data_IF_968506251986
#
_entry.id   IF_968506251986
#
_cell.length_a   1.000
_cell.length_b   1.000
_cell.length_c   1.000
_cell.angle_alpha   90.00
_cell.angle_beta   90.00
_cell.angle_gamma   90.00
#
_symmetry.space_group_name_H-M   'P 1'
#
loop_
_entity.id
_entity.type
_entity.pdbx_description
1 polymer ?
#
# COMPACT_ATOMS: atom_id res chain seq x y z
N UNK A 1 -14.67 5.99 30.05
CA UNK A 1 -13.55 6.06 29.04
C UNK A 1 -13.30 6.20 27.79
N UNK A 2 -13.37 7.45 27.19
CA UNK A 2 -13.47 8.16 26.29
C UNK A 2 -11.79 7.78 25.32
N UNK A 3 -12.11 7.02 24.99
CA UNK A 3 -10.79 6.10 23.82
C UNK A 3 -10.36 7.49 22.79
N UNK A 4 -8.80 7.30 22.46
CA UNK A 4 -8.55 8.40 21.52
C UNK A 4 -9.14 7.98 20.21
N UNK A 5 -9.55 8.44 19.15
CA UNK A 5 -10.38 8.34 17.80
C UNK A 5 -10.14 9.72 16.74
N UNK A 6 -10.24 8.96 15.83
CA UNK A 6 -10.46 10.25 14.76
C UNK A 6 -11.72 10.57 14.37
N UNK A 7 -12.46 11.26 13.76
CA UNK A 7 -13.46 11.67 13.16
C UNK A 7 -13.28 12.86 12.31
N UNK A 8 -14.13 13.03 11.62
CA UNK A 8 -14.61 13.83 10.35
C UNK A 8 -14.94 15.62 11.04
N UNK A 9 -14.37 16.36 10.67
CA UNK A 9 -14.95 18.00 10.96
C UNK A 9 -16.23 18.46 9.97
N UNK A 10 -16.64 19.17 9.96
CA UNK A 10 -17.96 19.81 9.19
C UNK A 10 -17.57 20.76 8.02
N UNK A 11 -15.96 20.79 7.88
CA UNK A 11 -15.28 21.36 6.81
C UNK A 11 -14.70 19.82 6.05
N UNK A 12 -15.30 18.73 6.18
CA UNK A 12 -14.75 17.82 5.29
C UNK A 12 -12.76 16.81 5.92
N UNK A 13 -12.26 17.89 7.06
CA UNK A 13 -11.04 17.09 7.51
C UNK A 13 -10.91 16.43 8.57
N UNK A 14 -10.01 15.69 8.69
CA UNK A 14 -9.68 14.53 9.24
C UNK A 14 -8.73 14.88 10.76
N UNK A 15 -9.89 14.72 11.82
CA UNK A 15 -8.96 15.45 13.08
C UNK A 15 -9.44 14.07 13.96
N UNK A 16 -7.50 14.52 14.48
CA UNK A 16 -7.74 13.31 16.10
C UNK A 16 -8.47 13.52 17.14
N UNK A 17 -9.43 13.35 17.89
CA UNK A 17 -9.72 13.47 19.18
C UNK A 17 -9.25 12.49 20.22
N UNK A 18 -7.97 13.20 20.50
CA UNK A 18 -7.13 12.84 22.19
C UNK A 18 -8.38 12.27 23.19
N UNK A 19 -7.65 11.04 24.04
CA UNK A 19 -8.95 10.65 25.36
C UNK A 19 -8.61 11.96 25.71
N UNK A 20 -9.52 12.83 27.04
CA UNK A 20 -9.20 13.38 28.22
C UNK A 20 -8.47 12.29 29.13
N UNK A 21 -7.35 12.92 29.64
CA UNK A 21 -7.17 11.83 30.82
C UNK A 21 -7.38 12.07 31.93
N UNK A 22 -8.16 11.16 32.65
CA UNK A 22 -8.85 11.04 33.54
C UNK A 22 -7.81 9.73 34.55
N UNK A 23 -7.28 10.63 35.45
CA UNK A 23 -5.73 10.02 36.26
C UNK A 23 -5.96 8.23 36.46
N UNK A 24 -4.72 8.40 35.83
CA UNK A 24 -3.85 7.14 36.61
C UNK A 24 -4.55 5.87 36.67
N UNK A 25 -4.97 5.50 35.65
CA UNK A 25 -5.46 3.66 34.64
C UNK A 25 -4.67 3.62 34.08
N UNK A 26 -3.57 2.60 34.08
CA UNK A 26 -2.93 1.43 33.02
C UNK A 26 -2.62 2.41 31.59
N UNK A 27 -1.20 2.19 31.31
CA UNK A 27 0.01 2.20 30.38
C UNK A 27 -0.87 1.66 29.49
N UNK A 28 -1.92 2.22 28.52
CA UNK A 28 -2.55 1.32 27.46
C UNK A 28 -1.55 0.98 26.66
N UNK A 29 -0.66 -0.34 26.72
CA UNK A 29 -0.43 -0.93 25.59
C UNK A 29 0.97 0.09 25.02
N UNK A 30 1.99 0.26 25.15
CA UNK A 30 2.81 1.19 24.16
C UNK A 30 2.75 1.16 22.75
N UNK A 31 2.04 0.51 22.22
CA UNK A 31 1.50 0.33 20.83
C UNK A 31 0.42 1.53 20.49
N UNK A 32 -0.27 1.76 21.53
CA UNK A 32 -1.51 2.78 21.38
C UNK A 32 -1.32 3.67 22.05
N UNK A 33 -0.10 4.18 22.61
CA UNK A 33 0.85 5.28 22.54
C UNK A 33 1.65 6.00 21.45
N UNK A 34 2.05 5.28 20.65
CA UNK A 34 2.89 5.37 19.14
C UNK A 34 1.61 5.43 18.25
N UNK A 35 0.53 4.87 18.09
CA UNK A 35 -0.53 5.47 17.16
C UNK A 35 -1.15 6.94 17.45
N UNK A 36 -1.18 7.60 18.77
CA UNK A 36 -1.15 8.77 19.36
C UNK A 36 0.05 9.90 19.35
N UNK A 37 0.78 8.93 19.55
CA UNK A 37 2.53 10.04 19.00
C UNK A 37 1.97 10.03 17.48
N UNK A 38 1.86 9.35 16.85
CA UNK A 38 1.92 9.53 15.15
C UNK A 38 0.86 10.55 14.79
N UNK A 39 -0.48 10.71 15.30
CA UNK A 39 -1.66 11.81 14.76
C UNK A 39 -0.92 12.95 15.83
N UNK A 40 -0.44 12.94 17.01
CA UNK A 40 0.63 13.86 17.67
C UNK A 40 1.50 15.08 16.59
N UNK A 41 1.60 14.42 15.74
CA UNK A 41 2.96 14.68 15.06
C UNK A 41 1.88 15.13 13.98
N UNK A 42 0.99 14.86 12.70
CA UNK A 42 0.30 15.39 11.83
C UNK A 42 -1.13 13.98 11.69
N UNK A 43 -1.86 14.18 10.91
CA UNK A 43 -2.78 13.39 10.67
C UNK A 43 -2.38 12.26 9.38
N UNK A 44 -1.36 12.97 8.15
CA UNK A 44 -1.09 12.00 7.23
C UNK A 44 0.36 10.85 8.11
N UNK A 45 0.96 11.54 8.98
CA UNK A 45 1.92 10.59 9.44
C UNK A 45 1.26 9.39 10.35
N UNK A 46 -0.18 9.80 11.04
CA UNK A 46 -0.94 8.82 11.84
C UNK A 46 -1.71 7.90 10.92
N UNK A 47 -1.77 8.24 10.03
CA UNK A 47 -2.42 7.39 8.37
C UNK A 47 -1.51 6.21 8.43
N UNK A 48 -0.23 7.13 7.53
CA UNK A 48 0.77 6.35 7.26
C UNK A 48 1.06 4.94 8.43
N UNK A 49 1.31 5.93 9.70
CA UNK A 49 1.56 4.30 10.59
C UNK A 49 0.67 3.46 11.18
N UNK A 50 -0.68 4.06 10.97
CA UNK A 50 -1.74 3.07 11.05
C UNK A 50 -1.25 2.01 9.75
N UNK A 51 -1.48 2.41 8.37
CA UNK A 51 -1.60 1.53 7.61
C UNK A 51 0.12 0.50 7.78
N UNK A 52 1.06 1.33 7.96
CA UNK A 52 2.38 0.10 8.32
C UNK A 52 2.18 -0.91 9.56
N UNK A 53 1.00 -1.05 10.20
CA UNK A 53 1.22 -1.74 11.25
C UNK A 53 0.77 -3.41 10.43
N UNK A 54 1.07 -4.34 11.18
CA UNK A 54 0.69 -5.63 11.02
C UNK A 54 -0.76 -6.55 11.44
N UNK A 55 -1.09 -5.60 12.29
CA UNK A 55 -2.73 -5.93 13.10
C UNK A 55 -3.93 -5.05 12.77
N UNK A 56 -4.95 -5.62 12.20
CA UNK A 56 -6.01 -5.07 12.35
C UNK A 56 -7.27 -5.46 13.86
N UNK A 57 -6.62 -6.53 14.35
CA UNK A 57 -7.13 -7.48 15.70
C UNK A 57 -7.50 -6.47 16.97
N UNK A 58 -6.31 -5.21 16.74
CA UNK A 58 -6.62 -4.41 18.42
C UNK A 58 -6.90 -3.11 18.18
N UNK A 59 -7.36 -2.82 16.81
CA UNK A 59 -7.57 -1.58 16.45
C UNK A 59 -9.45 -1.41 16.67
N UNK A 60 -9.60 -0.09 16.78
CA UNK A 60 -11.27 0.75 16.51
C UNK A 60 -11.29 0.19 15.25
N UNK A 61 -13.01 -0.19 15.57
CA UNK A 61 -13.87 -0.12 13.82
C UNK A 61 -13.09 1.43 13.00
N UNK A 62 -13.27 2.47 13.93
CA UNK A 62 -12.79 3.78 13.24
C UNK A 62 -11.13 3.65 12.74
N UNK A 63 -10.56 3.81 13.59
CA UNK A 63 -9.48 3.34 13.23
C UNK A 63 -8.61 2.09 12.22
N UNK A 64 -9.84 0.76 12.15
CA UNK A 64 -9.49 -0.39 11.25
C UNK A 64 -9.90 0.14 9.77
N UNK A 65 -11.04 1.43 10.22
CA UNK A 65 -11.50 2.21 8.48
C UNK A 65 -10.54 2.72 7.98
N UNK A 66 -10.09 3.81 8.86
CA UNK A 66 -9.20 4.72 8.22
C UNK A 66 -7.33 3.83 7.89
N UNK A 67 -7.16 3.17 8.39
CA UNK A 67 -6.36 1.80 8.19
C UNK A 67 -6.51 1.51 6.56
N UNK A 68 -7.83 0.96 6.42
CA UNK A 68 -8.15 0.28 5.28
C UNK A 68 -7.92 1.35 3.98
N UNK A 69 -8.76 2.71 4.14
CA UNK A 69 -8.99 3.58 3.40
C UNK A 69 -6.71 3.94 2.86
N UNK A 70 -6.13 4.29 4.40
CA UNK A 70 -4.69 4.42 3.83
C UNK A 70 -4.00 3.15 3.39
N UNK A 71 -4.25 2.17 3.67
CA UNK A 71 -3.67 0.88 2.88
C UNK A 71 -4.21 0.70 1.05
N UNK A 72 -5.31 1.24 0.95
CA UNK A 72 -5.52 1.49 -0.26
C UNK A 72 -4.77 2.31 -0.90
N UNK A 73 -4.50 3.36 -0.38
CA UNK A 73 -3.83 4.29 -0.98
C UNK A 73 -2.37 4.03 -1.43
N UNK A 74 -1.82 3.44 -0.19
CA UNK A 74 -0.69 2.83 -0.92
C UNK A 74 -0.06 1.66 -1.61
N UNK A 75 -1.26 0.50 -1.55
CA UNK A 75 -1.51 0.27 -2.46
C UNK A 75 -1.55 0.62 -3.98
N UNK A 76 -2.42 1.75 -4.24
CA UNK A 76 -2.33 2.26 -5.45
C UNK A 76 -1.08 3.25 -5.65
N UNK A 77 -0.13 3.69 -4.22
CA UNK A 77 1.08 4.59 -4.81
C UNK A 77 2.07 3.61 -5.04
N UNK A 78 2.15 1.83 -4.36
CA UNK A 78 3.65 1.16 -5.14
C UNK A 78 3.35 0.94 -6.10
N UNK A 79 2.33 0.71 -6.51
CA UNK A 79 1.55 -0.06 -8.28
C UNK A 79 2.20 0.96 -9.08
N UNK A 80 2.13 2.55 -8.42
CA UNK A 80 2.35 3.89 -10.17
C UNK A 80 3.72 3.41 -9.98
N UNK A 81 3.87 3.66 -11.24
CA UNK A 81 5.50 3.66 -12.04
C UNK A 81 5.71 4.86 -12.67
N UNK A 82 6.09 5.93 -11.77
CA UNK A 82 6.37 7.16 -12.20
C UNK A 82 7.39 7.59 -13.34
N UNK A 83 7.08 8.24 -14.10
CA UNK A 83 8.43 8.73 -15.42
C UNK A 83 9.76 9.20 -14.36
N UNK A 84 9.45 9.95 -13.12
CA UNK A 84 10.63 10.50 -12.19
C UNK A 84 10.26 10.07 -10.80
N UNK A 85 11.33 9.00 -10.02
CA UNK A 85 11.21 8.43 -9.43
C UNK A 85 11.07 9.26 -8.01
N UNK A 86 12.05 10.46 -8.19
CA UNK A 86 12.26 11.78 -7.11
C UNK A 86 10.82 12.66 -7.40
N UNK A 87 10.34 12.38 -8.15
CA UNK A 87 8.83 13.09 -8.16
C UNK A 87 7.70 12.59 -8.56
N UNK A 88 6.86 11.86 -7.89
CA UNK A 88 5.73 10.93 -8.22
C UNK A 88 4.37 11.97 -8.90
N UNK A 89 4.06 11.14 -9.84
CA UNK A 89 3.01 11.93 -10.02
C UNK A 89 1.57 11.31 -9.63
N UNK A 90 1.04 12.68 -9.47
CA UNK A 90 -0.06 12.59 -8.58
C UNK A 90 -1.43 11.18 -8.62
N UNK A 91 -1.63 10.71 -7.03
CA UNK A 91 -2.42 9.49 -7.78
C UNK A 91 -4.01 10.03 -8.55
N UNK A 92 -5.19 8.81 -9.02
CA UNK A 92 -6.22 9.81 -9.54
C UNK A 92 -7.41 9.61 -8.90
N UNK A 93 -8.28 10.19 -8.67
CA UNK A 93 -9.35 10.15 -7.88
C UNK A 93 -9.82 9.19 -8.02
N UNK A 94 -10.51 8.71 -6.44
CA UNK A 94 -10.99 7.49 -6.43
C UNK A 94 -12.59 7.18 -7.36
N UNK A 95 -12.83 6.50 -7.82
CA UNK A 95 -13.78 6.07 -9.23
C UNK A 95 -14.93 6.03 -7.80
N UNK A 96 -16.43 5.82 -8.57
CA UNK A 96 -17.61 5.68 -8.15
C UNK A 96 -17.93 5.10 -7.35
N UNK A 97 -17.50 3.36 -7.48
CA UNK A 97 -17.86 2.12 -6.82
C UNK A 97 -16.76 2.49 -6.31
N UNK A 98 -15.43 2.38 -5.99
CA UNK A 98 -14.51 2.73 -5.06
C UNK A 98 -14.89 3.36 -3.92
N UNK A 99 -15.53 4.44 -4.14
CA UNK A 99 -16.13 5.62 -3.09
C UNK A 99 -17.68 5.02 -2.40
N UNK A 100 -18.14 4.50 -3.56
CA UNK A 100 -19.21 4.12 -2.95
C UNK A 100 -19.02 2.73 -2.00
N UNK A 101 -17.84 2.06 -2.58
CA UNK A 101 -17.82 0.79 -1.10
C UNK A 101 -17.10 1.58 -0.06
N UNK A 102 -16.52 2.45 0.10
CA UNK A 102 -15.66 3.29 1.10
C UNK A 102 -17.23 3.87 2.16
N UNK A 103 -17.69 4.59 1.41
CA UNK A 103 -19.48 4.84 2.11
C UNK A 103 -19.78 4.12 3.27
N UNK A 104 -20.70 2.55 2.31
CA UNK A 104 -20.79 1.77 2.50
C UNK A 104 -20.12 0.80 4.39
N UNK A 105 -18.93 1.36 4.16
CA UNK A 105 -18.06 0.69 5.00
C UNK A 105 -18.15 1.04 6.28
N UNK A 106 -18.53 2.43 6.50
CA UNK A 106 -18.38 4.05 7.51
C UNK A 106 -18.97 2.93 8.79
N UNK A 107 -18.10 2.84 9.73
CA UNK A 107 -18.19 2.90 10.89
C UNK A 107 -18.82 4.29 11.86
N UNK A 108 -19.62 3.87 13.21
CA UNK A 108 -20.29 5.15 13.99
C UNK A 108 -18.85 5.68 14.08
N UNK A 109 -18.85 6.62 14.12
CA UNK A 109 -17.47 7.66 14.70
C UNK A 109 -18.45 9.18 14.31
N UNK A 110 -17.72 10.13 14.95
CA UNK A 110 -17.78 11.21 14.91
C UNK A 110 -17.63 12.02 14.03
N UNK A 111 -18.80 12.84 13.19
CA UNK A 111 -18.95 13.47 11.44
C UNK A 111 -19.13 12.51 10.96
N UNK A 112 -19.38 11.07 11.04
CA UNK A 112 -19.94 10.36 10.07
C UNK A 112 -21.14 10.96 8.74
N UNK A 113 -21.89 11.69 9.45
CA UNK A 113 -22.63 12.54 8.65
C UNK A 113 -22.12 13.50 7.72
N UNK A 114 -20.57 13.93 7.53
CA UNK A 114 -19.97 14.82 7.02
C UNK A 114 -19.38 13.94 5.82
N UNK A 115 -19.26 12.51 6.12
CA UNK A 115 -18.67 11.71 4.45
C UNK A 115 -19.74 11.75 3.87
N UNK A 116 -19.37 12.05 2.43
CA UNK A 116 -19.40 11.81 1.23
C UNK A 116 -18.58 12.00 0.14
N UNK A 117 -19.00 11.59 -1.56
CA UNK A 117 -18.16 11.22 -2.28
C UNK A 117 -17.16 12.03 -2.13
N UNK A 118 -17.44 13.42 -2.53
CA UNK A 118 -16.84 14.67 -2.88
C UNK A 118 -15.34 14.48 -1.23
N UNK A 119 -15.69 14.51 -0.05
CA UNK A 119 -15.17 14.69 1.14
C UNK A 119 -14.04 13.61 0.92
N UNK A 120 -14.37 12.01 0.56
CA UNK A 120 -13.36 11.16 0.59
C UNK A 120 -12.57 11.53 -0.05
N UNK A 121 -13.21 11.68 -1.68
CA UNK A 121 -11.87 12.20 -2.75
C UNK A 121 -10.80 13.59 -2.11
N UNK A 122 -11.36 14.60 -1.57
CA UNK A 122 -11.14 15.63 -1.00
C UNK A 122 -9.42 14.66 -0.07
N UNK A 123 -10.15 13.83 0.99
CA UNK A 123 -9.02 13.42 1.94
C UNK A 123 -7.72 12.52 1.17
N UNK A 124 -8.27 11.75 -0.14
CA UNK A 124 -7.23 11.37 -0.95
C UNK A 124 -6.35 12.30 -1.05
N UNK A 125 -7.05 13.46 -2.62
CA UNK A 125 -6.27 14.15 -2.92
C UNK A 125 -5.20 14.89 -1.74
N UNK A 126 -5.73 15.21 -0.75
CA UNK A 126 -4.99 15.80 0.34
C UNK A 126 -3.79 14.76 1.07
N UNK A 127 -4.25 13.70 1.11
CA UNK A 127 -3.40 12.76 1.21
C UNK A 127 -1.79 12.56 0.22
N UNK A 128 -2.38 12.34 -0.90
CA UNK A 128 -1.80 12.21 -2.02
C UNK A 128 -0.46 13.18 -1.84
N UNK A 129 -1.08 14.64 -1.94
CA UNK A 129 -0.05 16.00 -2.29
C UNK A 129 0.62 15.81 -0.60
N UNK A 130 0.36 15.19 0.27
CA UNK A 130 1.49 15.16 1.72
C UNK A 130 2.45 14.54 1.51
N UNK A 131 2.06 12.74 0.95
CA UNK A 131 2.64 11.95 0.50
C UNK A 131 3.86 12.34 -0.38
N UNK A 132 3.11 13.01 -1.20
CA UNK A 132 4.03 13.25 -2.48
C UNK A 132 5.09 14.49 -2.33
N UNK A 133 5.14 15.73 -1.16
CA UNK A 133 6.08 16.36 -0.95
C UNK A 133 6.98 15.79 0.21
N UNK A 134 7.07 14.29 1.02
CA UNK A 134 7.74 13.60 1.97
C UNK A 134 8.44 12.92 1.01
N UNK A 135 7.68 12.14 -0.36
CA UNK A 135 8.85 11.63 -1.18
C UNK A 135 9.87 12.23 -1.71
N UNK A 136 9.58 13.64 -2.25
CA UNK A 136 10.36 14.51 -2.81
C UNK A 136 11.34 15.21 -1.79
N UNK A 137 11.21 15.35 -0.84
CA UNK A 137 11.91 15.60 0.56
C UNK A 137 12.78 14.55 0.33
N UNK A 138 12.27 12.79 0.92
CA UNK A 138 12.90 12.00 1.14
C UNK A 138 14.07 11.53 -0.13
N UNK A 139 13.79 12.05 -1.29
CA UNK A 139 14.64 11.41 -2.39
C UNK A 139 14.21 10.19 -3.19
N UNK A 140 12.80 9.88 -2.73
CA UNK A 140 11.47 8.81 -3.63
C UNK A 140 11.06 8.19 -2.59
N UNK A 141 10.35 7.15 -3.29
CA UNK A 141 9.19 6.62 -2.46
C UNK A 141 10.05 5.44 -2.41
N UNK A 142 11.32 4.88 -2.55
CA UNK A 142 11.75 3.74 -1.73
C UNK A 142 12.14 4.20 -0.52
N UNK A 143 13.01 5.22 -0.54
CA UNK A 143 13.40 6.12 1.07
C UNK A 143 12.17 6.12 1.68
N UNK A 144 11.34 7.21 1.00
CA UNK A 144 10.03 6.83 2.16
C UNK A 144 9.30 5.70 2.65
N UNK A 145 9.63 5.01 2.13
CA UNK A 145 8.71 3.67 2.37
C UNK A 145 9.72 2.78 3.38
N UNK A 146 11.04 2.93 2.86
CA UNK A 146 12.17 2.68 4.25
C UNK A 146 11.91 3.00 5.83
N UNK A 147 11.76 4.57 5.62
CA UNK A 147 11.49 5.08 6.78
C UNK A 147 10.30 5.04 7.76
N UNK A 148 9.04 4.96 6.69
CA UNK A 148 7.51 4.94 7.31
C UNK A 148 6.99 3.80 7.12
N UNK A 149 7.44 2.86 6.08
CA UNK A 149 6.20 2.30 6.30
C UNK A 149 7.07 1.07 5.27
N UNK A 150 8.13 -0.09 5.47
CA UNK A 150 8.96 -1.06 4.86
C UNK A 150 8.45 -2.07 4.86
N UNK A 151 7.44 -2.30 5.41
CA UNK A 151 7.03 -3.60 4.31
C UNK A 151 6.21 -3.29 3.30
N UNK A 152 5.64 -1.92 2.95
CA UNK A 152 5.08 -1.56 1.77
C UNK A 152 5.86 -1.76 0.35
N UNK A 153 7.53 -1.50 0.64
CA UNK A 153 8.71 -1.72 -0.01
C UNK A 153 8.37 -2.98 -1.32
N UNK A 154 7.92 -3.83 -0.99
CA UNK A 154 8.10 -5.01 -1.78
C UNK A 154 6.65 -4.84 -2.62
N UNK A 155 5.73 -3.99 -2.29
CA UNK A 155 3.88 -4.02 -2.91
C UNK A 155 4.36 -3.57 -4.25
N UNK A 156 3.78 -3.92 -5.52
CA UNK A 156 3.79 -3.79 -6.71
C UNK A 156 5.04 -3.93 -7.35
N UNK A 157 6.29 -4.54 -6.96
CA UNK A 157 7.43 -4.51 -7.17
C UNK A 157 7.47 -6.10 -7.91
N UNK A 158 8.33 -6.36 -9.27
CA UNK A 158 8.72 -7.91 -9.75
C UNK A 158 10.24 -8.18 -9.35
N UNK A 159 10.19 -9.33 -8.35
CA UNK A 159 11.45 -9.65 -8.14
C UNK A 159 11.66 -10.77 -8.60
N UNK A 160 12.79 -10.69 -9.35
CA UNK A 160 13.53 -12.32 -10.03
C UNK A 160 14.39 -12.58 -8.86
N UNK A 161 14.46 -14.31 -8.68
CA UNK A 161 14.90 -15.16 -7.83
C UNK A 161 15.56 -16.31 -8.97
N UNK A 162 17.16 -16.35 -8.28
CA UNK A 162 17.43 -17.73 -9.21
C UNK A 162 17.39 -19.02 -7.52
N UNK A 163 16.71 -19.64 -8.44
CA UNK A 163 16.39 -20.63 -7.45
C UNK A 163 17.07 -22.20 -7.89
N UNK A 164 17.74 -23.25 -7.19
CA UNK A 164 18.47 -24.18 -7.34
C UNK A 164 17.24 -25.26 -7.77
N UNK A 165 17.24 -25.79 -8.73
CA UNK A 165 16.51 -26.45 -9.42
C UNK A 165 17.10 -28.29 -9.49
N UNK A 166 16.90 -28.90 -7.93
CA UNK A 166 17.38 -30.04 -7.94
C UNK A 166 17.26 -31.44 -8.47
N UNK A 167 15.90 -31.14 -9.58
CA UNK A 167 15.45 -31.99 -10.54
C UNK A 167 16.33 -32.47 -11.58
N UNK A 168 16.61 -31.25 -12.36
CA UNK A 168 17.53 -31.31 -13.62
C UNK A 168 19.10 -30.90 -13.09
N UNK A 169 19.82 -31.92 -13.78
CA UNK A 169 21.27 -31.86 -13.24
C UNK A 169 22.43 -31.37 -14.43
N UNK A 170 21.30 -30.96 -15.24
CA UNK A 170 22.01 -30.06 -16.87
C UNK A 170 21.10 -28.74 -16.36
N UNK A 171 20.65 -28.36 -15.75
CA UNK A 171 19.90 -27.29 -15.41
C UNK A 171 20.40 -26.63 -13.63
N UNK A 172 20.77 -26.89 -12.97
CA UNK A 172 20.65 -26.87 -11.64
C UNK A 172 19.87 -25.39 -10.84
N UNK A 173 20.11 -24.44 -11.61
CA UNK A 173 19.36 -23.50 -11.66
C UNK A 173 17.98 -22.96 -12.34
N UNK A 174 17.01 -22.48 -11.47
CA UNK A 174 15.71 -21.95 -12.79
C UNK A 174 16.01 -20.37 -12.62
N UNK A 175 15.40 -19.67 -13.08
CA UNK A 175 15.29 -17.77 -12.79
C UNK A 175 13.54 -17.98 -12.97
N UNK A 176 13.15 -17.23 -12.27
CA UNK A 176 11.51 -17.32 -12.16
C UNK A 176 11.18 -15.84 -11.41
N UNK A 177 10.51 -15.09 -11.60
CA UNK A 177 9.75 -14.10 -11.24
C UNK A 177 8.44 -13.96 -10.64
N UNK A 178 8.39 -13.43 -9.55
CA UNK A 178 7.51 -13.40 -8.54
C UNK A 178 6.79 -11.60 -8.77
N UNK A 179 5.29 -11.77 -8.80
CA UNK A 179 5.02 -10.45 -8.06
C UNK A 179 4.12 -10.44 -6.89
N UNK A 180 3.89 -9.45 -6.43
CA UNK A 180 3.74 -9.16 -4.95
C UNK A 180 2.14 -7.90 -4.97
N UNK A 181 1.19 -8.25 -5.29
CA UNK A 181 -0.22 -7.33 -5.64
C UNK A 181 -0.23 -6.83 -4.60
N UNK A 182 -0.59 -6.89 -3.30
CA UNK A 182 -1.17 -6.71 -2.37
C UNK A 182 -0.25 -7.18 -0.55
N UNK A 183 -0.47 -6.39 -0.07
CA UNK A 183 -0.01 -7.34 1.83
C UNK A 183 -1.40 -8.03 2.24
N UNK A 184 -1.32 -9.57 2.31
CA UNK A 184 -2.41 -10.46 2.74
C UNK A 184 -3.35 -9.89 3.97
N UNK A 185 -4.76 -9.78 3.57
CA UNK A 185 -4.94 -9.30 5.10
C UNK A 185 -5.25 -10.24 6.21
N UNK A 186 -5.47 -11.80 5.54
CA UNK A 186 -5.23 -13.31 6.42
C UNK A 186 -4.15 -13.35 6.66
N UNK A 187 -2.95 -13.39 6.66
CA UNK A 187 -1.74 -13.58 7.28
C UNK A 187 -0.48 -12.50 7.21
N UNK A 188 -0.94 -11.98 8.40
CA UNK A 188 -0.68 -11.46 9.30
C UNK A 188 0.85 -10.09 8.62
N UNK A 189 -0.15 -9.64 7.30
CA UNK A 189 0.37 -8.91 6.58
C UNK A 189 2.10 -9.34 5.92
N UNK A 190 2.01 -10.34 6.04
CA UNK A 190 2.69 -11.19 4.98
C UNK A 190 2.78 -11.35 3.31
N UNK A 191 3.88 -10.46 2.63
CA UNK A 191 3.91 -10.58 1.15
C UNK A 191 2.97 -12.06 0.43
N UNK A 192 2.52 -12.18 -0.06
CA UNK A 192 2.24 -13.31 -0.78
C UNK A 192 3.10 -12.99 -2.06
N UNK A 193 3.73 -13.33 -2.44
CA UNK A 193 4.57 -13.35 -3.99
C UNK A 193 3.89 -14.35 -4.51
N UNK A 194 3.37 -14.15 -5.58
CA UNK A 194 2.58 -15.09 -7.01
C UNK A 194 3.58 -15.18 -8.31
N UNK A 195 3.75 -15.89 -9.01
CA UNK A 195 4.55 -16.21 -9.99
C UNK A 195 3.93 -15.45 -10.67
N UNK A 196 4.45 -14.43 -11.51
CA UNK A 196 4.75 -13.55 -12.14
C UNK A 196 3.56 -14.30 -13.74
N UNK A 197 4.11 -15.24 -14.21
CA UNK A 197 3.22 -15.78 -14.94
C UNK A 197 1.64 -16.41 -14.72
N UNK A 198 1.30 -16.47 -13.66
CA UNK A 198 0.08 -16.66 -13.31
C UNK A 198 -0.49 -15.44 -12.93
N UNK A 199 0.14 -14.60 -12.12
CA UNK A 199 -0.61 -13.08 -12.06
C UNK A 199 -1.09 -12.63 -13.65
N UNK A 200 0.00 -13.24 -15.03
CA UNK A 200 -0.26 -12.85 -15.98
C UNK A 200 -1.77 -13.16 -16.42
N UNK A 201 -1.74 -14.58 -16.28
CA UNK A 201 -3.11 -15.60 -16.72
C UNK A 201 -4.40 -14.88 -16.30
N UNK A 202 -4.30 -14.42 -14.68
CA UNK A 202 -5.36 -13.75 -14.19
C UNK A 202 -5.42 -12.45 -14.52
N UNK A 203 -4.82 -11.18 -15.16
CA UNK A 203 -5.00 -10.32 -15.95
C UNK A 203 -5.29 -10.12 -16.80
N UNK A 204 -4.85 -11.01 -17.42
CA UNK A 204 -5.33 -11.49 -19.32
C UNK A 204 -6.68 -12.05 -19.14
N UNK A 205 -6.56 -12.71 -18.31
CA UNK A 205 -8.67 -13.23 -17.94
C UNK A 205 -9.22 -12.47 -17.57
N UNK A 206 -9.17 -11.66 -17.00
CA UNK A 206 -10.09 -10.40 -16.20
C UNK A 206 -9.97 -8.77 -17.54
N UNK A 207 -8.81 -9.83 -18.58
CA UNK A 207 -9.47 -8.10 -19.57
C UNK A 207 -8.59 -6.87 -18.64
N UNK A 208 -8.23 -7.01 -17.63
CA UNK A 208 -7.49 -5.37 -16.59
C UNK A 208 -6.18 -5.40 -17.26
N UNK A 209 -6.34 -4.30 -18.89
CA UNK A 209 -5.01 -3.91 -19.51
C UNK A 209 -4.18 -3.00 -18.31
N UNK A 210 -5.12 -1.89 -17.61
CA UNK A 210 -4.15 -1.17 -16.46
C UNK A 210 -3.44 -1.89 -15.68
N UNK A 211 -3.70 -3.03 -15.08
CA UNK A 211 -3.15 -3.86 -13.47
C UNK A 211 -2.19 -4.80 -14.80
N UNK A 212 -2.63 -5.11 -15.73
CA UNK A 212 -1.33 -5.82 -16.97
C UNK A 212 0.10 -4.86 -17.27
N UNK A 213 -0.42 -3.97 -17.40
CA UNK A 213 0.38 -2.98 -17.82
C UNK A 213 1.26 -2.59 -16.53
N UNK A 214 0.89 -2.28 -15.53
CA UNK A 214 1.59 -2.07 -13.85
C UNK A 214 2.51 -3.06 -13.61
N UNK A 215 1.93 -4.46 -14.10
CA UNK A 215 2.74 -5.54 -13.74
C UNK A 215 3.99 -6.18 -14.82
N UNK A 216 3.94 -5.31 -15.69
CA UNK A 216 4.84 -5.49 -17.20
C UNK A 216 5.94 -4.65 -17.22
N UNK A 217 5.54 -2.92 -16.79
CA UNK A 217 6.20 -1.88 -16.82
C UNK A 217 7.92 -2.28 -16.40
N UNK A 218 7.88 -2.66 -15.52
CA UNK A 218 9.19 -2.84 -14.78
C UNK A 218 10.00 -3.88 -15.47
N UNK A 219 9.54 -4.85 -15.77
CA UNK A 219 10.26 -5.43 -16.49
C UNK A 219 10.45 -5.45 -17.92
N UNK A 220 9.91 -4.53 -18.16
CA UNK A 220 10.32 -3.72 -19.75
C UNK A 220 11.47 -3.25 -19.26
N UNK A 221 11.35 -2.10 -18.32
CA UNK A 221 12.36 -1.35 -18.20
C UNK A 221 13.77 -1.82 -17.82
N UNK A 222 13.34 -3.21 -17.28
CA UNK A 222 14.89 -3.83 -16.62
C UNK A 222 15.40 -4.63 -18.16
N UNK A 223 14.45 -4.89 -19.31
CA UNK A 223 15.09 -5.78 -19.79
C UNK A 223 15.95 -4.40 -20.75
N UNK A 224 15.59 -3.23 -21.26
CA UNK A 224 16.16 -2.60 -21.60
C UNK A 224 17.37 -1.92 -21.56
N UNK A 225 17.81 -2.17 -20.01
CA UNK A 225 18.79 -2.24 -19.46
C UNK A 225 19.40 -3.10 -18.85
N UNK A 226 19.42 -4.33 -18.81
CA UNK A 226 19.83 -5.59 -19.00
C UNK A 226 19.93 -6.54 -19.90
N UNK A 227 20.83 -7.19 -20.19
CA UNK A 227 21.09 -8.00 -21.87
C UNK A 227 20.69 -9.14 -21.10
N UNK A 228 20.51 -9.79 -19.93
CA UNK A 228 20.12 -11.90 -19.21
C UNK A 228 18.97 -10.84 -19.52
N UNK A 229 18.10 -10.31 -18.74
CA UNK A 229 16.94 -10.27 -18.60
C UNK A 229 16.09 -10.36 -20.19
N UNK A 230 16.50 -9.15 -20.74
CA UNK A 230 16.14 -9.45 -22.39
C UNK A 230 16.11 -10.57 -22.60
N UNK A 231 17.43 -11.47 -22.48
CA UNK A 231 17.25 -12.87 -23.06
C UNK A 231 15.90 -13.60 -22.73
N UNK A 232 15.79 -13.76 -21.23
CA UNK A 232 15.18 -14.45 -20.80
C UNK A 232 13.22 -14.01 -20.72
N UNK A 233 13.11 -13.01 -21.01
CA UNK A 233 12.25 -12.04 -21.35
C UNK A 233 11.71 -12.50 -23.33
N UNK A 234 12.57 -12.54 -23.86
CA UNK A 234 12.39 -12.72 -25.33
C UNK A 234 12.33 -14.85 -25.89
N UNK A 235 12.94 -15.09 -24.45
CA UNK A 235 13.13 -16.87 -24.78
C UNK A 235 11.53 -17.40 -23.74
N UNK A 236 10.94 -16.53 -23.09
CA UNK A 236 9.70 -16.72 -22.69
C UNK A 236 9.73 -17.26 -21.02
N UNK A 237 11.37 -18.27 -21.22
CA UNK A 237 11.80 -18.89 -19.77
C UNK A 237 11.38 -17.85 -18.62
N UNK A 238 11.45 -16.69 -18.41
CA UNK A 238 10.96 -15.73 -17.62
C UNK A 238 9.51 -16.22 -16.74
N UNK A 239 8.50 -16.77 -17.96
CA UNK A 239 7.16 -17.29 -17.51
C UNK A 239 7.17 -18.41 -16.96
N UNK A 240 7.63 -19.64 -17.24
CA UNK A 240 8.29 -21.01 -17.67
C UNK A 240 9.83 -21.39 -16.30
N UNK A 241 8.89 -21.51 -15.14
CA UNK A 241 10.03 -22.17 -14.33
C UNK A 241 10.40 -23.47 -14.94
N UNK A 242 11.89 -23.84 -15.51
CA UNK A 242 12.28 -25.04 -15.76
C UNK A 242 12.65 -25.74 -14.52
#
# INVERSE_FOLDING_TARGET
>A
MTRSELGVLPSGHLHWFPAEDDSDTDRETGRAAAIADAFARGIAEGLIALAAKDYAADLSPVLGYWRAFTCRYLAERCQMTPADPARPDPIGALDEHQTESLLEGVPPMRGAEYLSPQVLNGIWSWLDDRVCTEIRWQGGLGAFLEENAPRWHQVGRVCFHLAENRLDRDYPFAFMATYAPELSHRSRGQIRHQPLARALQEYAGARNKKALIRLLSPVQRVSESSVLIRELVESGDLYHPL
#
